data_IF_007028807925
#
_entry.id   IF_007028807925
#
_cell.length_a   1.000
_cell.length_b   1.000
_cell.length_c   1.000
_cell.angle_alpha   90.00
_cell.angle_beta   90.00
_cell.angle_gamma   90.00
#
_symmetry.space_group_name_H-M   'P 1'
#
loop_
_entity.id
_entity.type
_entity.pdbx_description
1 polymer ?
#
# COMPACT_ATOMS: atom_id res chain seq x y z
N UNK A 1 15.77 -14.53 -20.08
CA UNK A 1 15.00 -14.24 -18.23
C UNK A 1 15.63 -15.19 -17.61
N UNK A 2 16.38 -15.04 -16.88
CA UNK A 2 16.92 -16.08 -15.66
C UNK A 2 16.18 -15.94 -14.11
N UNK A 3 14.98 -16.54 -14.56
CA UNK A 3 14.04 -16.54 -12.61
C UNK A 3 14.91 -17.21 -12.24
N UNK A 4 15.89 -16.11 -11.28
CA UNK A 4 16.67 -16.75 -9.81
C UNK A 4 15.42 -17.72 -9.39
N UNK A 5 15.60 -19.29 -9.31
CA UNK A 5 14.98 -20.35 -8.43
C UNK A 5 15.80 -20.25 -7.06
N UNK A 6 15.35 -19.19 -6.45
CA UNK A 6 15.36 -19.10 -5.21
C UNK A 6 14.79 -20.13 -4.18
N UNK A 7 15.48 -20.88 -3.75
CA UNK A 7 14.94 -22.15 -2.75
C UNK A 7 13.96 -21.96 -2.29
N UNK A 8 12.85 -22.83 -2.14
CA UNK A 8 11.90 -23.05 -0.98
C UNK A 8 12.64 -23.54 0.41
N UNK A 9 13.44 -22.89 0.86
CA UNK A 9 13.91 -23.10 2.47
C UNK A 9 13.53 -22.42 3.37
N UNK A 10 12.72 -23.34 4.43
CA UNK A 10 12.15 -23.14 6.21
C UNK A 10 13.62 -23.14 6.25
N UNK A 11 14.26 -22.15 6.54
CA UNK A 11 15.84 -22.13 7.27
C UNK A 11 15.08 -21.35 9.17
N UNK A 12 15.46 -22.00 9.99
CA UNK A 12 15.26 -21.37 11.02
C UNK A 12 15.39 -19.95 11.40
N UNK A 13 16.44 -19.45 10.84
CA UNK A 13 17.19 -18.34 10.73
C UNK A 13 16.05 -17.19 10.04
N UNK A 14 15.79 -17.38 9.31
CA UNK A 14 14.42 -16.95 8.56
C UNK A 14 12.62 -16.85 9.62
N UNK A 15 12.54 -17.40 10.41
CA UNK A 15 11.60 -17.76 11.02
C UNK A 15 11.24 -16.89 11.41
N UNK A 16 11.98 -16.22 12.60
CA UNK A 16 11.66 -15.26 13.25
C UNK A 16 10.92 -13.77 12.24
N UNK A 17 11.95 -12.83 11.08
CA UNK A 17 11.47 -12.34 10.88
C UNK A 17 10.25 -12.39 9.85
N UNK A 18 10.21 -13.65 8.81
CA UNK A 18 8.75 -14.11 8.67
C UNK A 18 7.71 -13.84 9.40
N UNK A 19 7.90 -14.26 10.56
CA UNK A 19 6.52 -13.67 11.51
C UNK A 19 6.39 -12.66 11.91
N UNK A 20 7.50 -11.62 11.84
CA UNK A 20 7.56 -10.34 11.97
C UNK A 20 7.00 -9.83 10.69
N UNK A 21 7.25 -9.83 9.40
CA UNK A 21 6.41 -9.64 8.51
C UNK A 21 4.87 -9.95 8.49
N UNK A 22 4.97 -11.37 8.86
CA UNK A 22 3.33 -11.57 8.86
C UNK A 22 2.22 -11.29 9.87
N UNK A 23 3.22 -10.45 11.18
CA UNK A 23 2.57 -9.81 12.18
C UNK A 23 2.07 -8.25 11.74
N UNK A 24 3.12 -7.92 11.08
CA UNK A 24 2.95 -6.26 10.71
C UNK A 24 2.08 -5.82 9.64
N UNK A 25 2.30 -7.07 8.97
CA UNK A 25 1.03 -7.67 7.27
C UNK A 25 -0.41 -7.47 8.05
N UNK A 26 -0.31 -7.95 9.21
CA UNK A 26 -1.87 -8.30 9.80
C UNK A 26 -2.15 -6.76 10.33
N UNK A 27 -1.04 -6.07 10.96
CA UNK A 27 -1.45 -5.06 11.71
C UNK A 27 -1.81 -3.90 10.76
N UNK A 28 -1.18 -3.60 9.69
CA UNK A 28 -1.57 -2.42 8.57
C UNK A 28 -2.99 -3.22 8.38
N UNK A 29 -3.66 -4.37 7.96
CA UNK A 29 -5.13 -4.34 7.82
C UNK A 29 -6.03 -4.16 8.77
N UNK A 30 -5.53 -4.61 9.88
CA UNK A 30 -6.20 -4.23 10.86
C UNK A 30 -6.08 -2.36 11.41
N UNK A 31 -5.31 -2.00 11.44
CA UNK A 31 -5.13 -0.26 11.41
C UNK A 31 -5.94 0.11 10.14
N UNK A 32 -6.05 -0.34 8.93
CA UNK A 32 -7.13 0.26 8.34
C UNK A 32 -8.07 -0.27 7.96
N UNK A 33 -8.64 -1.22 8.22
CA UNK A 33 -10.25 -1.39 8.53
C UNK A 33 -10.71 -0.33 9.65
N UNK A 34 -9.94 -0.31 10.95
CA UNK A 34 -10.46 0.59 11.64
C UNK A 34 -10.33 1.65 11.43
N UNK A 35 -9.48 2.59 10.70
CA UNK A 35 -9.89 3.52 10.16
C UNK A 35 -11.14 4.14 9.62
N UNK A 36 -11.33 2.95 8.60
CA UNK A 36 -12.30 2.84 7.30
C UNK A 36 -14.06 2.91 8.41
N UNK A 37 -13.75 2.71 9.54
CA UNK A 37 -14.97 2.48 10.34
C UNK A 37 -15.04 3.61 11.05
N UNK A 38 -14.05 4.51 11.38
CA UNK A 38 -14.26 5.92 11.76
C UNK A 38 -14.01 7.28 10.81
N UNK A 39 -13.43 7.26 9.82
CA UNK A 39 -12.65 8.33 8.81
C UNK A 39 -13.74 8.02 7.31
N UNK A 40 -13.73 8.86 6.37
CA UNK A 40 -14.26 8.89 5.07
C UNK A 40 -13.51 7.71 4.14
N UNK A 41 -13.52 6.91 3.45
CA UNK A 41 -12.91 6.71 2.86
C UNK A 41 -11.81 7.29 1.48
N UNK A 42 -12.31 8.00 1.07
CA UNK A 42 -11.47 9.53 0.46
C UNK A 42 -10.22 9.80 1.96
N UNK A 43 -10.93 10.39 2.71
CA UNK A 43 -9.57 11.08 3.71
C UNK A 43 -8.69 9.77 4.37
N UNK A 44 -9.25 8.59 4.52
CA UNK A 44 -8.44 7.00 4.06
C UNK A 44 -7.40 7.51 3.25
N UNK A 45 -7.73 6.93 2.17
CA UNK A 45 -6.96 7.09 0.63
C UNK A 45 -6.12 8.17 0.72
N UNK A 46 -6.67 9.73 1.21
CA UNK A 46 -5.20 10.84 0.99
C UNK A 46 -3.82 10.01 1.83
N UNK A 47 -4.10 9.86 3.10
CA UNK A 47 -3.95 9.25 4.14
C UNK A 47 -2.63 8.18 3.72
N UNK A 48 -3.34 7.29 3.72
CA UNK A 48 -2.83 5.73 3.12
C UNK A 48 -2.06 6.47 1.76
N UNK A 49 -2.23 6.61 0.55
CA UNK A 49 -1.35 7.19 -0.30
C UNK A 49 -0.24 8.03 -0.15
N UNK A 50 -0.03 8.41 1.14
CA UNK A 50 0.93 9.25 1.53
C UNK A 50 2.93 8.10 1.77
N UNK A 51 2.23 6.76 1.84
CA UNK A 51 2.90 5.36 2.40
C UNK A 51 4.52 6.02 1.48
N UNK A 52 4.27 5.98 -0.15
CA UNK A 52 6.06 6.21 -0.61
C UNK A 52 6.61 7.01 -0.12
N UNK A 53 5.99 8.31 0.49
CA UNK A 53 6.91 9.37 1.39
C UNK A 53 7.28 8.58 2.53
N UNK A 54 6.92 7.78 3.17
CA UNK A 54 7.46 7.27 4.57
C UNK A 54 8.43 6.49 4.24
N UNK A 55 8.14 5.61 3.21
CA UNK A 55 8.29 5.01 2.69
C UNK A 55 10.35 5.50 2.41
N UNK A 56 10.04 6.32 1.75
CA UNK A 56 11.08 6.41 1.12
C UNK A 56 12.09 7.49 1.92
N UNK A 57 11.69 7.93 3.15
CA UNK A 57 12.49 8.37 4.64
C UNK A 57 13.02 7.27 4.71
N UNK A 58 12.21 6.02 5.24
CA UNK A 58 12.91 4.84 6.12
C UNK A 58 13.74 4.35 4.92
N UNK A 59 13.41 4.13 3.74
CA UNK A 59 14.74 3.58 2.54
C UNK A 59 15.88 4.26 3.36
N UNK A 60 16.05 5.59 2.99
CA UNK A 60 16.73 6.67 3.19
C UNK A 60 18.06 6.05 4.14
N UNK A 61 17.75 5.60 5.35
CA UNK A 61 18.09 5.09 6.69
C UNK A 61 18.19 3.73 6.73
N UNK A 62 18.04 2.98 6.13
CA UNK A 62 18.04 1.47 6.44
C UNK A 62 17.98 0.24 5.04
N UNK A 63 17.51 0.71 4.15
CA UNK A 63 18.62 0.62 2.99
C UNK A 63 19.56 1.19 1.88
N UNK A 64 20.55 0.15 1.91
CA UNK A 64 21.77 0.47 0.52
C UNK A 64 21.64 0.86 -0.19
N UNK A 65 21.77 2.01 -1.18
CA UNK A 65 21.81 2.70 -1.94
C UNK A 65 20.54 3.33 -2.77
N UNK A 66 19.27 3.18 -1.33
CA UNK A 66 17.82 4.06 -1.64
C UNK A 66 18.20 5.88 -1.12
N UNK A 67 18.86 6.32 -1.35
CA UNK A 67 19.04 7.73 -0.71
C UNK A 67 18.72 8.61 -1.04
N UNK A 68 17.16 9.33 -0.44
CA UNK A 68 17.05 10.49 -0.90
C UNK A 68 17.62 11.82 -0.96
N UNK A 69 17.31 12.50 -2.17
CA UNK A 69 18.38 13.34 -2.95
C UNK A 69 16.99 14.95 -3.32
N UNK A 70 17.33 15.82 -3.14
CA UNK A 70 17.04 17.27 -3.46
C UNK A 70 15.48 16.44 -4.56
N UNK A 71 15.88 16.10 -5.74
CA UNK A 71 14.92 15.74 -6.98
C UNK A 71 13.86 14.39 -6.44
N UNK A 72 14.54 13.31 -5.74
CA UNK A 72 13.42 12.26 -5.23
C UNK A 72 12.32 13.13 -4.38
N UNK A 73 12.79 14.01 -3.29
CA UNK A 73 11.84 15.03 -2.31
C UNK A 73 11.25 15.16 -3.38
N UNK A 74 11.43 16.46 -4.31
CA UNK A 74 10.67 17.56 -5.23
C UNK A 74 9.73 16.59 -6.25
N UNK A 75 10.15 15.39 -6.54
CA UNK A 75 8.98 14.44 -6.99
C UNK A 75 8.16 13.88 -5.85
N UNK A 76 8.63 12.91 -4.87
CA UNK A 76 7.72 12.68 -3.82
C UNK A 76 6.43 14.08 -3.57
N UNK A 77 6.80 15.32 -3.30
CA UNK A 77 5.94 16.64 -2.72
C UNK A 77 5.22 16.44 -4.07
N UNK A 78 5.52 16.64 -4.81
CA UNK A 78 5.01 16.89 -6.23
C UNK A 78 3.25 16.15 -6.64
N UNK A 79 3.70 14.43 -6.14
CA UNK A 79 3.51 12.75 -6.57
C UNK A 79 2.19 13.61 -5.51
N UNK A 80 2.38 13.22 -4.18
CA UNK A 80 1.11 13.42 -3.12
C UNK A 80 0.54 14.68 -3.24
N UNK A 81 0.90 16.10 -3.86
CA UNK A 81 0.10 17.13 -3.38
C UNK A 81 -0.79 16.55 -4.94
N UNK A 82 -0.37 15.79 -6.41
CA UNK A 82 -1.21 15.85 -7.26
C UNK A 82 -2.92 14.67 -6.81
N UNK A 83 -2.12 13.59 -5.80
CA UNK A 83 -3.09 12.46 -5.09
C UNK A 83 -4.07 13.58 -4.68
N UNK A 84 -3.38 13.98 -3.32
CA UNK A 84 -4.42 14.82 -2.56
C UNK A 84 -5.12 15.68 -3.06
N UNK A 85 -4.86 16.33 -4.58
CA UNK A 85 -5.81 17.13 -5.19
C UNK A 85 -6.94 16.42 -5.93
N UNK A 86 -7.19 14.88 -6.41
CA UNK A 86 -7.34 14.59 -7.32
C UNK A 86 -8.58 13.75 -6.32
N UNK A 87 -7.99 13.50 -4.87
CA UNK A 87 -9.02 12.91 -3.71
C UNK A 87 -10.28 13.96 -3.33
N UNK A 88 -9.55 14.84 -2.99
CA UNK A 88 -10.14 16.15 -2.16
C UNK A 88 -11.50 16.53 -3.00
N UNK A 89 -11.54 16.56 -4.44
CA UNK A 89 -12.42 17.01 -5.27
C UNK A 89 -13.93 16.39 -4.67
N UNK A 90 -13.51 14.96 -4.00
CA UNK A 90 -14.23 13.69 -3.56
C UNK A 90 -14.99 14.10 -1.90
N UNK A 91 -14.22 15.14 -0.98
CA UNK A 91 -14.21 14.87 -0.17
C UNK A 91 -14.96 16.42 0.24
N UNK A 92 -16.65 16.15 0.94
CA UNK A 92 -17.60 17.30 0.85
C UNK A 92 -17.52 17.52 2.47
N UNK A 93 -16.70 17.30 3.04
CA UNK A 93 -16.87 16.95 4.74
C UNK A 93 -15.40 16.85 5.36
N UNK A 94 -15.05 18.06 5.58
CA UNK A 94 -14.03 18.53 6.59
C UNK A 94 -13.68 18.92 7.93
N UNK A 95 -15.38 17.96 8.54
CA UNK A 95 -15.29 17.98 9.96
C UNK A 95 -14.00 17.14 10.68
N UNK A 96 -13.56 17.44 11.91
CA UNK A 96 -12.62 17.14 12.99
C UNK A 96 -13.43 16.92 13.79
N UNK A 97 -14.19 15.79 14.12
CA UNK A 97 -14.69 15.50 15.04
C UNK A 97 -13.70 14.35 15.85
N UNK A 98 -13.87 13.94 16.87
CA UNK A 98 -13.04 12.87 17.76
C UNK A 98 -12.98 11.70 17.26
N UNK A 99 -13.97 11.07 16.32
CA UNK A 99 -14.00 10.06 15.75
C UNK A 99 -13.24 9.84 14.89
N UNK A 100 -13.25 10.96 13.69
CA UNK A 100 -12.62 11.40 12.69
C UNK A 100 -11.22 11.28 12.83
N UNK A 101 -11.17 11.77 13.76
CA UNK A 101 -9.72 11.94 13.81
C UNK A 101 -8.91 10.76 14.35
N UNK A 102 -9.56 9.98 14.99
CA UNK A 102 -8.78 8.65 15.48
C UNK A 102 -8.97 8.04 14.08
N UNK A 103 -10.13 7.59 13.28
CA UNK A 103 -10.00 7.50 12.01
C UNK A 103 -8.27 7.84 11.22
N UNK A 104 -8.22 8.87 11.52
CA UNK A 104 -7.11 9.59 10.77
C UNK A 104 -5.76 9.26 11.31
N UNK A 105 -6.05 9.00 12.97
CA UNK A 105 -4.81 8.20 13.48
C UNK A 105 -4.31 6.48 12.95
N UNK A 106 -6.05 6.08 13.14
CA UNK A 106 -5.65 4.26 12.69
C UNK A 106 -4.59 4.40 10.99
N UNK A 107 -5.34 5.48 9.99
CA UNK A 107 -4.81 5.65 8.42
C UNK A 107 -3.69 5.55 8.73
N UNK A 108 -2.46 6.61 9.39
CA UNK A 108 -1.55 6.80 9.80
C UNK A 108 -0.84 5.70 9.98
N UNK A 109 -0.81 5.02 10.94
CA UNK A 109 -0.55 3.82 11.64
C UNK A 109 -0.48 2.63 10.80
N UNK A 110 -1.69 2.41 9.78
CA UNK A 110 -1.50 0.96 8.07
C UNK A 110 -0.72 1.86 7.63
N UNK A 111 -0.68 3.29 7.30
CA UNK A 111 0.64 3.41 5.95
C UNK A 111 1.47 3.49 6.48
N UNK A 112 2.07 3.49 7.82
CA UNK A 112 3.50 3.24 8.16
C UNK A 112 3.84 2.07 8.52
N UNK A 113 3.02 0.88 9.07
CA UNK A 113 2.97 -0.10 9.09
C UNK A 113 3.57 -1.05 7.33
N UNK A 114 2.45 -0.28 6.30
CA UNK A 114 2.81 -1.03 5.20
C UNK A 114 4.17 -0.55 4.73
N UNK A 115 4.85 0.79 5.42
CA UNK A 115 5.98 1.56 4.50
C UNK A 115 6.85 0.46 5.44
N UNK A 116 7.13 -0.31 6.41
CA UNK A 116 7.75 -0.78 7.41
C UNK A 116 7.86 -2.29 6.61
N UNK A 117 6.95 -2.94 6.21
CA UNK A 117 6.44 -4.30 5.76
C UNK A 117 7.77 -4.18 4.48
N UNK A 118 7.15 -3.41 2.88
CA UNK A 118 7.93 -3.19 2.42
C UNK A 118 9.78 -2.81 2.67
N UNK A 119 9.76 -2.25 3.49
CA UNK A 119 11.30 -2.35 4.38
C UNK A 119 11.57 -3.70 4.72
N UNK A 120 10.96 -4.34 5.43
CA UNK A 120 11.28 -5.97 6.08
C UNK A 120 11.39 -6.97 4.88
N UNK A 121 10.38 -6.73 3.46
CA UNK A 121 11.18 -7.28 2.34
C UNK A 121 11.98 -6.67 2.00
N UNK A 122 12.49 -5.66 1.73
CA UNK A 122 13.49 -5.16 0.82
C UNK A 122 15.08 -5.32 1.90
N UNK A 123 15.08 -4.54 3.09
CA UNK A 123 15.89 -4.53 3.85
C UNK A 123 16.48 -5.30 4.96
N UNK A 124 16.03 -6.55 4.56
CA UNK A 124 16.44 -7.45 5.80
C UNK A 124 16.96 -8.60 5.10
N UNK A 125 16.97 -10.22 5.62
CA UNK A 125 17.36 -11.38 5.22
C UNK A 125 15.75 -11.69 4.96
N UNK A 126 14.65 -11.27 4.53
CA UNK A 126 13.58 -11.50 4.10
C UNK A 126 13.50 -11.37 2.54
N UNK A 127 14.30 -10.44 2.20
CA UNK A 127 14.75 -10.33 1.04
C UNK A 127 15.49 -11.67 0.21
N UNK A 128 15.62 -13.05 0.96
CA UNK A 128 16.30 -13.94 0.25
C UNK A 128 15.61 -14.58 0.05
N UNK A 129 14.40 -14.46 0.50
CA UNK A 129 13.05 -15.89 0.40
C UNK A 129 12.64 -15.32 -0.84
N UNK A 130 12.23 -16.69 -1.85
CA UNK A 130 11.56 -16.25 -2.94
C UNK A 130 10.10 -15.23 -2.37
N UNK A 131 9.26 -14.44 -3.62
CA UNK A 131 8.20 -13.38 -3.33
C UNK A 131 7.29 -14.40 -3.14
N UNK A 132 6.91 -15.82 -3.73
CA UNK A 132 6.15 -16.48 -3.10
C UNK A 132 5.57 -17.26 -1.78
N UNK A 133 7.08 -17.22 -1.46
CA UNK A 133 7.21 -17.38 -0.36
C UNK A 133 7.18 -16.42 0.76
N UNK A 134 7.54 -15.33 0.59
CA UNK A 134 7.55 -14.32 1.57
C UNK A 134 5.35 -14.03 1.54
N UNK A 135 4.85 -14.17 0.22
CA UNK A 135 3.18 -14.02 0.54
C UNK A 135 3.04 -15.08 1.46
N UNK A 136 3.30 -16.43 1.11
CA UNK A 136 2.62 -17.35 1.77
C UNK A 136 3.13 -17.19 3.75
N UNK A 137 3.89 -16.69 3.80
CA UNK A 137 4.51 -16.14 5.44
C UNK A 137 3.34 -15.47 6.31
N UNK A 138 3.35 -14.07 5.24
CA UNK A 138 2.91 -13.53 5.64
C UNK A 138 0.83 -13.21 5.67
N UNK A 139 0.48 -14.42 4.79
CA UNK A 139 -0.78 -14.96 4.36
C UNK A 139 -1.17 -15.62 5.80
N UNK A 140 -0.03 -17.05 6.17
CA UNK A 140 -0.34 -17.68 7.37
C UNK A 140 -0.05 -16.92 8.35
N UNK A 141 0.62 -15.84 8.82
CA UNK A 141 0.77 -15.74 9.86
C UNK A 141 -0.71 -14.63 10.25
N UNK A 142 -1.13 -13.50 9.04
CA UNK A 142 -2.20 -12.66 8.99
C UNK A 142 -3.54 -13.43 9.19
N UNK A 143 -3.57 -14.17 8.42
CA UNK A 143 -5.15 -15.05 8.55
C UNK A 143 -5.51 -15.32 9.86
N UNK A 144 -4.92 -16.19 10.67
CA UNK A 144 -5.24 -16.46 12.10
C UNK A 144 -5.35 -15.28 12.97
N UNK A 145 -4.24 -14.43 12.78
CA UNK A 145 -4.56 -12.88 13.29
C UNK A 145 -6.04 -12.17 13.18
N UNK A 146 -5.86 -11.83 11.93
CA UNK A 146 -7.26 -11.13 12.00
C UNK A 146 -8.37 -11.95 11.65
N UNK A 147 -8.64 -13.01 12.30
CA UNK A 147 -10.03 -13.81 12.30
C UNK A 147 -9.66 -13.68 14.16
N UNK A 148 -8.68 -13.55 14.81
CA UNK A 148 -8.78 -13.42 16.13
C UNK A 148 -9.56 -12.03 16.07
N UNK A 149 -8.81 -10.83 15.74
CA UNK A 149 -9.47 -9.36 15.90
C UNK A 149 -10.60 -9.57 15.16
N UNK A 150 -11.14 -10.19 14.47
CA UNK A 150 -12.66 -9.55 13.92
C UNK A 150 -13.60 -10.42 15.22
N UNK A 151 -13.19 -11.64 16.19
CA UNK A 151 -13.61 -12.33 17.19
C UNK A 151 -13.86 -11.00 18.05
N UNK A 152 -12.65 -10.08 18.40
CA UNK A 152 -12.59 -9.32 19.53
C UNK A 152 -13.48 -8.01 19.07
N UNK A 153 -13.23 -7.53 18.00
CA UNK A 153 -13.75 -5.91 17.82
C UNK A 153 -14.97 -5.89 17.15
N UNK A 154 -15.51 -7.09 15.95
CA UNK A 154 -16.88 -6.95 15.78
C UNK A 154 -17.26 -8.39 14.98
N UNK A 155 -18.20 -8.52 14.62
CA UNK A 155 -19.01 -9.93 14.02
C UNK A 155 -18.42 -10.03 12.91
N UNK A 156 -18.16 -11.25 13.00
CA UNK A 156 -17.19 -11.94 11.55
C UNK A 156 -17.78 -11.63 10.30
N UNK A 157 -19.12 -11.96 10.51
CA UNK A 157 -19.86 -12.11 9.26
C UNK A 157 -20.66 -10.93 9.45
N UNK A 158 -20.76 -10.03 8.41
CA UNK A 158 -21.50 -8.61 8.32
C UNK A 158 -22.70 -9.03 7.25
N UNK A 159 -23.56 -8.83 6.96
CA UNK A 159 -25.12 -8.64 5.95
C UNK A 159 -24.34 -9.42 4.78
N UNK A 160 -24.00 -10.91 4.81
CA UNK A 160 -23.64 -11.42 3.71
C UNK A 160 -24.10 -11.75 2.54
N UNK A 161 -24.14 -11.37 1.28
CA UNK A 161 -24.51 -11.46 0.20
C UNK A 161 -23.48 -12.32 -1.06
N UNK A 162 -24.08 -12.74 -1.91
CA UNK A 162 -23.42 -13.34 -3.03
C UNK A 162 -22.39 -12.60 -3.28
N UNK A 163 -22.53 -10.93 -3.73
CA UNK A 163 -21.77 -10.29 -4.53
C UNK A 163 -20.60 -10.30 -2.93
N UNK A 164 -20.80 -10.72 -2.06
CA UNK A 164 -19.26 -10.33 -1.09
C UNK A 164 -18.22 -11.93 -1.74
N UNK A 165 -19.34 -12.55 -1.53
CA UNK A 165 -18.68 -14.10 -1.66
C UNK A 165 -17.30 -14.06 -3.10
N UNK A 166 -18.10 -13.67 -4.44
CA UNK A 166 -17.67 -13.13 -5.59
C UNK A 166 -16.44 -12.53 -5.26
N UNK A 167 -16.72 -10.73 -4.60
CA UNK A 167 -15.57 -10.43 -4.12
C UNK A 167 -14.51 -10.29 -3.55
N UNK A 168 -14.24 -11.81 -2.52
CA UNK A 168 -13.52 -12.04 -1.89
C UNK A 168 -12.75 -13.44 -2.89
N UNK A 169 -13.22 -13.69 -3.58
CA UNK A 169 -12.54 -14.67 -4.72
C UNK A 169 -11.36 -13.70 -5.80
N UNK A 170 -12.35 -12.83 -6.07
CA UNK A 170 -11.47 -11.29 -6.79
C UNK A 170 -10.22 -11.24 -5.84
N UNK A 171 -10.62 -10.49 -5.08
CA UNK A 171 -9.71 -9.91 -4.29
C UNK A 171 -8.38 -11.21 -4.11
N UNK A 172 -9.14 -12.12 -3.41
CA UNK A 172 -7.61 -13.35 -2.49
C UNK A 172 -6.86 -13.87 -4.25
N UNK A 173 -7.74 -13.64 -5.40
CA UNK A 173 -7.07 -14.81 -6.20
C UNK A 173 -6.46 -13.94 -7.71
N UNK A 174 -7.40 -12.60 -7.82
CA UNK A 174 -6.66 -11.25 -9.25
C UNK A 174 -5.74 -10.48 -7.96
N UNK A 175 -6.17 -9.80 -6.79
CA UNK A 175 -5.36 -9.03 -6.14
C UNK A 175 -4.43 -9.57 -5.44
N UNK A 176 -4.59 -10.38 -4.70
CA UNK A 176 -3.03 -10.76 -3.65
C UNK A 176 -2.44 -11.91 -4.34
N UNK A 177 -3.09 -12.65 -4.95
CA UNK A 177 -1.96 -14.40 -5.40
C UNK A 177 -1.47 -13.68 -6.93
N UNK A 178 -2.60 -12.67 -7.73
CA UNK A 178 -1.74 -11.54 -8.74
C UNK A 178 -0.85 -10.66 -8.87
N UNK A 179 -1.86 -9.46 -8.40
CA UNK A 179 -1.46 -8.25 -8.21
C UNK A 179 -0.52 -8.34 -6.76
N UNK A 180 -0.31 -9.25 -5.65
CA UNK A 180 1.02 -8.98 -5.00
C UNK A 180 1.74 -9.35 -4.96
N UNK A 181 1.64 -10.36 -5.33
CA UNK A 181 2.94 -11.15 -5.95
C UNK A 181 3.47 -10.96 -6.91
N UNK A 182 3.11 -10.14 -7.81
CA UNK A 182 3.72 -9.28 -9.11
C UNK A 182 4.21 -8.15 -8.43
N UNK A 183 4.07 -7.53 -7.85
CA UNK A 183 4.37 -6.45 -6.86
C UNK A 183 5.89 -6.73 -6.18
N UNK A 184 5.50 -8.17 -4.79
CA UNK A 184 6.59 -8.51 -4.42
C UNK A 184 7.82 -8.71 -5.24
N UNK A 185 7.82 -9.40 -6.58
CA UNK A 185 8.77 -9.64 -7.52
C UNK A 185 9.48 -8.47 -7.76
N UNK A 186 9.12 -7.23 -8.35
CA UNK A 186 9.21 -6.14 -8.46
C UNK A 186 9.91 -5.43 -7.42
N UNK A 187 9.34 -5.91 -6.17
CA UNK A 187 10.38 -4.94 -4.77
C UNK A 187 12.08 -5.80 -5.02
N UNK A 188 11.84 -7.21 -5.32
CA UNK A 188 12.85 -8.45 -5.61
C UNK A 188 14.02 -7.19 -6.32
N UNK A 189 13.15 -6.68 -7.80
CA UNK A 189 14.42 -6.55 -8.89
C UNK A 189 14.92 -5.19 -8.73
N UNK A 190 13.84 -4.04 -8.53
CA UNK A 190 14.06 -2.48 -8.56
C UNK A 190 14.27 -1.87 -7.04
N UNK A 191 14.16 -0.78 -6.81
CA UNK A 191 14.62 -0.20 -5.70
C UNK A 191 13.27 0.03 -4.58
N UNK A 192 12.88 0.01 -3.99
CA UNK A 192 11.73 -0.13 -2.83
C UNK A 192 11.09 1.44 -3.09
N UNK A 193 11.34 2.26 -3.09
CA UNK A 193 11.06 3.78 -3.12
C UNK A 193 10.55 3.87 -4.79
N UNK A 194 11.30 3.23 -5.57
CA UNK A 194 10.39 3.52 -6.95
C UNK A 194 9.20 2.87 -7.04
N UNK A 195 9.30 1.45 -6.90
CA UNK A 195 8.43 0.80 -6.96
C UNK A 195 6.93 1.03 -6.45
N UNK A 196 7.33 1.74 -5.30
CA UNK A 196 6.01 2.29 -4.31
C UNK A 196 5.54 3.66 -4.54
N UNK A 197 6.33 4.20 -5.23
CA UNK A 197 5.88 5.50 -6.10
C UNK A 197 4.66 5.19 -7.09
N UNK A 198 4.46 4.19 -7.46
CA UNK A 198 3.66 3.89 -8.72
C UNK A 198 2.15 3.63 -8.00
N UNK A 199 2.14 3.49 -6.91
CA UNK A 199 0.90 3.34 -5.93
C UNK A 199 0.12 4.68 -6.18
N UNK A 200 0.89 6.23 -6.41
CA UNK A 200 -0.09 7.59 -6.69
C UNK A 200 -0.60 7.09 -7.97
N UNK A 201 -0.26 6.40 -9.10
CA UNK A 201 -1.09 6.02 -10.41
C UNK A 201 -2.64 5.46 -9.95
N UNK A 202 -2.64 4.84 -8.77
CA UNK A 202 -4.06 4.43 -7.85
C UNK A 202 -5.09 5.16 -8.61
N UNK A 203 -4.87 6.65 -7.52
CA UNK A 203 -6.30 7.06 -7.41
C UNK A 203 -6.40 7.83 -9.01
N UNK A 204 -5.61 8.20 -9.93
CA UNK A 204 -5.80 9.00 -11.11
C UNK A 204 -6.35 7.20 -11.77
N UNK A 205 -6.05 6.06 -12.15
CA UNK A 205 -6.69 5.40 -13.25
C UNK A 205 -8.19 4.96 -12.00
N UNK A 206 -8.29 5.15 -10.59
CA UNK A 206 -9.57 5.41 -10.28
C UNK A 206 -10.54 6.09 -10.70
N UNK A 207 -10.43 7.22 -11.13
CA UNK A 207 -10.77 8.40 -11.80
C UNK A 207 -11.27 8.18 -13.17
N UNK A 208 -10.51 7.42 -14.18
CA UNK A 208 -9.87 7.97 -15.29
C UNK A 208 -11.10 6.55 -15.57
N UNK A 209 -11.04 4.95 -14.86
CA UNK A 209 -12.10 4.31 -15.02
C UNK A 209 -13.82 4.57 -14.65
N UNK A 210 -13.66 5.30 -13.71
CA UNK A 210 -15.17 5.99 -13.35
C UNK A 210 -15.66 6.94 -15.13
N UNK A 211 -14.35 7.94 -15.15
CA UNK A 211 -15.16 8.52 -16.70
C UNK A 211 -15.42 7.44 -17.85
N UNK A 212 -14.51 6.29 -17.89
CA UNK A 212 -14.27 5.55 -18.83
C UNK A 212 -15.80 4.44 -18.86
N UNK A 213 -16.55 4.12 -17.88
CA UNK A 213 -16.45 3.14 -17.67
C UNK A 213 -18.53 3.51 -16.72
N UNK A 214 -18.59 4.26 -15.58
CA UNK A 214 -19.35 4.76 -15.12
C UNK A 214 -19.96 6.29 -15.30
N UNK A 215 -19.52 7.01 -17.09
CA UNK A 215 -19.64 8.04 -17.33
C UNK A 215 -19.98 9.45 -16.71
N UNK A 216 -19.01 9.40 -15.38
CA UNK A 216 -18.20 10.28 -15.25
C UNK A 216 -17.71 11.50 -15.52
N UNK A 217 -18.04 13.09 -14.74
CA UNK A 217 -17.84 13.93 -15.32
C UNK A 217 -16.27 14.11 -15.16
N UNK A 218 -15.24 14.72 -16.13
CA UNK A 218 -14.08 14.62 -15.66
C UNK A 218 -13.85 16.16 -15.35
N UNK A 219 -13.21 16.52 -14.13
CA UNK A 219 -12.87 17.78 -13.79
C UNK A 219 -11.52 18.38 -14.73
N UNK A 220 -11.18 19.80 -14.48
CA UNK A 220 -10.07 20.09 -14.90
C UNK A 220 -9.10 20.05 -13.88
N UNK A 221 -9.75 19.98 -12.69
CA UNK A 221 -8.46 19.45 -11.58
C UNK A 221 -7.94 18.61 -11.47
N UNK A 222 -8.77 17.36 -11.91
CA UNK A 222 -7.67 16.01 -12.14
C UNK A 222 -7.23 16.38 -13.16
N UNK A 223 -7.16 16.11 -14.07
CA UNK A 223 -6.21 16.51 -15.24
C UNK A 223 -4.66 17.23 -14.90
N UNK A 224 -4.77 18.16 -14.08
CA UNK A 224 -4.02 19.19 -13.16
C UNK A 224 -3.27 18.25 -12.23
N UNK A 225 -3.97 17.21 -11.48
CA UNK A 225 -3.44 16.10 -10.19
C UNK A 225 -2.64 15.29 -11.02
N UNK A 226 -3.18 14.98 -12.27
CA UNK A 226 -2.70 13.84 -12.63
C UNK A 226 -1.48 13.88 -13.68
N UNK A 227 -1.22 15.48 -13.91
CA UNK A 227 0.04 16.03 -14.71
C UNK A 227 1.18 15.69 -13.39
N UNK A 228 0.51 16.60 -12.41
CA UNK A 228 1.66 16.66 -11.19
C UNK A 228 2.24 15.20 -10.82
N UNK A 229 1.22 14.03 -10.89
CA UNK A 229 1.28 12.98 -10.11
C UNK A 229 2.46 12.21 -11.44
N UNK A 230 1.86 12.39 -12.74
CA UNK A 230 3.48 11.79 -13.59
C UNK A 230 4.54 12.53 -13.39
N UNK A 231 4.83 13.86 -13.79
CA UNK A 231 6.15 15.10 -13.19
C UNK A 231 6.27 14.15 -11.82
N UNK A 232 5.74 13.55 -10.97
CA UNK A 232 6.64 13.64 -9.32
C UNK A 232 6.97 12.25 -9.62
N UNK A 233 6.60 11.12 -10.46
CA UNK A 233 7.24 9.77 -10.89
C UNK A 233 7.93 9.59 -11.96
N UNK A 234 8.19 10.91 -12.61
CA UNK A 234 9.61 10.85 -13.41
C UNK A 234 10.92 11.82 -12.32
N UNK A 235 10.50 12.88 -11.67
CA UNK A 235 11.49 12.87 -10.91
C UNK A 235 12.01 11.67 -9.60
N UNK A 236 11.25 11.12 -9.38
CA UNK A 236 11.33 9.91 -7.99
C UNK A 236 12.01 9.06 -9.18
N UNK A 237 12.01 8.55 -10.09
CA UNK A 237 12.82 7.34 -11.35
C UNK A 237 13.75 7.94 -12.37
N UNK A 238 14.13 9.35 -12.33
CA UNK A 238 14.81 9.20 -13.22
C UNK A 238 16.14 9.93 -12.37
N UNK A 239 16.66 9.97 -10.89
CA UNK A 239 17.16 9.54 -10.37
C UNK A 239 17.97 8.43 -9.51
N UNK A 240 17.30 7.23 -10.14
CA UNK A 240 17.70 5.95 -9.36
C UNK A 240 18.79 5.35 -10.54
N UNK A 241 19.35 6.45 -11.30
CA UNK A 241 20.53 6.21 -12.68
C UNK A 241 21.79 6.22 -11.96
#
# INVERSE_FOLDING_TARGET
MNISKKPIVFKKNLALISCLAGLVFSLEFLFLFLALDFTTVSRNSIIFYSMPVWLAILAHFFVPNERLNVMKIFGLICAFTGVTLSLSINVTDFSFTNNILLGDFFAILATFTWALLILLAKGTKFSQVSPEMQLIWMVMISGPVLILFSLIFGDPIRDFEIIHFWGLIFQSVIVVAGGFLFWLWLLGIYPASGVASFSFLTPIFTIFFGWLILDDVLNIIFLMAAFMVVLGLVFINKTNK
#
